data_IF_317301196861
#
_entry.id   IF_317301196861
#
_cell.length_a   1.000
_cell.length_b   1.000
_cell.length_c   1.000
_cell.angle_alpha   90.00
_cell.angle_beta   90.00
_cell.angle_gamma   90.00
#
_symmetry.space_group_name_H-M   'P 1'
#
loop_
_entity.id
_entity.type
_entity.pdbx_description
1 polymer ?
#
# COMPACT_ATOMS: atom_id res chain seq x y z
N UNK A 1 0.01 26.21 -1.87
CA UNK A 1 0.97 25.44 -1.74
C UNK A 1 0.75 23.98 -2.21
N UNK A 2 0.90 23.51 -3.76
CA UNK A 2 -0.24 23.16 -4.27
C UNK A 2 -0.25 21.41 -4.10
N UNK A 3 1.18 20.53 -3.72
CA UNK A 3 0.97 19.44 -3.78
C UNK A 3 1.53 18.85 -1.95
N UNK A 4 0.32 19.13 -1.06
CA UNK A 4 0.87 18.63 0.19
C UNK A 4 0.93 16.76 0.24
N UNK A 5 1.06 16.62 -0.44
CA UNK A 5 0.31 14.59 -0.50
C UNK A 5 1.86 14.38 -1.24
N UNK A 6 2.23 15.15 -2.50
CA UNK A 6 3.74 14.61 -2.61
C UNK A 6 5.10 14.64 -1.58
N UNK A 7 4.35 15.71 -0.89
CA UNK A 7 6.04 15.87 -0.17
C UNK A 7 6.22 14.98 1.10
N UNK A 8 4.65 14.57 1.71
CA UNK A 8 4.83 13.30 2.75
C UNK A 8 5.20 11.96 2.48
N UNK A 9 4.67 12.25 1.05
CA UNK A 9 5.48 10.61 0.20
C UNK A 9 6.82 10.41 0.24
N UNK A 10 8.05 11.79 -0.36
CA UNK A 10 8.82 11.94 -0.03
C UNK A 10 9.68 11.76 1.40
N UNK A 11 8.78 12.14 2.50
CA UNK A 11 9.26 11.92 3.64
C UNK A 11 9.10 10.68 4.58
N UNK A 12 8.40 10.19 3.84
CA UNK A 12 7.96 8.80 4.15
C UNK A 12 9.10 7.77 4.10
N UNK A 13 9.67 7.85 2.63
CA UNK A 13 10.86 7.34 1.83
C UNK A 13 12.31 7.77 2.94
N UNK A 14 12.49 8.93 3.03
CA UNK A 14 13.55 9.34 4.21
C UNK A 14 13.41 8.79 5.38
N UNK A 15 12.11 8.76 6.06
CA UNK A 15 12.26 8.66 7.12
C UNK A 15 11.99 6.79 7.19
N UNK A 16 11.60 6.02 6.24
CA UNK A 16 11.97 4.37 6.24
C UNK A 16 13.53 4.56 5.87
N UNK A 17 14.14 5.07 5.34
CA UNK A 17 15.60 4.98 4.90
C UNK A 17 16.36 4.72 6.09
N UNK A 18 15.90 6.12 6.84
CA UNK A 18 16.48 6.40 8.02
C UNK A 18 15.89 5.27 9.10
N UNK A 19 15.13 5.06 9.59
CA UNK A 19 14.70 3.63 10.45
C UNK A 19 15.52 2.05 10.12
N UNK A 20 15.41 2.37 8.71
CA UNK A 20 16.15 0.88 8.47
C UNK A 20 17.64 1.15 7.71
N UNK A 21 18.26 2.06 7.92
CA UNK A 21 19.66 2.24 7.52
C UNK A 21 20.26 2.35 8.98
N UNK A 22 19.40 3.11 9.92
CA UNK A 22 20.28 3.10 11.75
C UNK A 22 20.01 2.23 12.32
N UNK A 23 18.91 1.17 11.89
CA UNK A 23 18.54 -0.22 12.74
C UNK A 23 20.12 -1.06 12.35
N UNK A 24 21.32 -0.51 12.46
CA UNK A 24 21.99 -2.04 12.35
C UNK A 24 21.71 -2.79 13.68
N UNK A 25 21.45 -4.03 13.16
CA UNK A 25 21.43 -4.97 14.03
C UNK A 25 20.24 -5.48 14.58
N UNK A 26 18.98 -3.99 14.67
CA UNK A 26 18.22 -4.10 16.24
C UNK A 26 16.51 -4.48 15.11
N UNK A 27 16.43 -5.24 14.20
CA UNK A 27 15.05 -5.32 13.95
C UNK A 27 14.37 -5.87 15.50
N UNK A 28 13.84 -5.39 16.17
CA UNK A 28 13.21 -5.78 17.51
C UNK A 28 13.27 -7.07 17.35
N UNK A 29 13.78 -7.77 18.38
CA UNK A 29 13.88 -9.31 18.63
C UNK A 29 12.23 -9.68 18.76
N UNK A 30 11.73 -8.97 19.31
CA UNK A 30 10.38 -9.19 19.34
C UNK A 30 9.83 -9.64 18.32
N UNK A 31 9.93 -8.64 16.68
CA UNK A 31 9.29 -9.23 15.53
C UNK A 31 9.75 -10.12 15.03
N UNK A 32 11.19 -10.82 15.21
CA UNK A 32 11.76 -11.98 15.31
C UNK A 32 10.96 -13.23 15.43
N UNK A 33 10.59 -13.36 17.01
CA UNK A 33 9.44 -13.87 17.69
C UNK A 33 8.35 -14.20 16.57
N UNK A 34 7.93 -13.25 15.99
CA UNK A 34 6.61 -13.62 15.67
C UNK A 34 6.52 -14.29 14.27
N UNK A 35 7.80 -14.82 13.60
CA UNK A 35 7.83 -15.59 12.59
C UNK A 35 6.80 -15.38 11.61
N UNK A 36 5.98 -16.32 11.19
CA UNK A 36 5.36 -16.66 10.35
C UNK A 36 4.24 -15.08 10.30
N UNK A 37 3.99 -14.91 11.57
CA UNK A 37 2.67 -13.66 11.52
C UNK A 37 3.59 -12.25 10.86
N UNK A 38 4.73 -12.10 11.42
CA UNK A 38 5.43 -11.26 11.13
C UNK A 38 5.59 -11.15 9.27
N UNK A 39 5.64 -12.26 8.50
CA UNK A 39 5.32 -12.46 7.12
C UNK A 39 4.05 -11.87 6.93
N UNK A 40 3.43 -12.41 7.28
CA UNK A 40 1.47 -12.31 6.81
C UNK A 40 1.36 -10.67 6.96
N UNK A 41 2.06 -9.75 8.04
CA UNK A 41 1.81 -8.82 8.33
C UNK A 41 2.98 -7.58 7.19
N UNK A 42 3.57 -8.18 7.09
CA UNK A 42 3.99 -7.95 5.73
C UNK A 42 3.78 -7.56 4.59
N UNK A 43 3.20 -8.87 4.20
CA UNK A 43 2.17 -8.82 2.95
C UNK A 43 1.07 -8.18 2.84
N UNK A 44 0.74 -7.85 4.03
CA UNK A 44 -0.55 -6.87 4.28
C UNK A 44 0.32 -5.51 3.24
N UNK A 45 1.20 -5.45 4.59
CA UNK A 45 1.69 -3.76 4.35
C UNK A 45 2.45 -3.60 3.06
N UNK A 46 2.79 -4.76 1.76
CA UNK A 46 3.51 -4.93 0.87
C UNK A 46 2.45 -4.34 0.00
N UNK A 47 1.26 -4.01 -0.24
CA UNK A 47 0.53 -3.71 -0.99
C UNK A 47 0.28 -2.50 -1.38
N UNK A 48 0.33 -1.46 -0.19
CA UNK A 48 0.41 -0.36 0.70
C UNK A 48 1.36 0.45 -0.59
N UNK A 49 1.71 1.55 -1.34
CA UNK A 49 2.31 2.33 -1.87
C UNK A 49 3.85 2.50 -1.04
N UNK A 50 3.28 3.62 -0.39
CA UNK A 50 4.20 3.85 0.73
C UNK A 50 4.83 2.90 1.57
N UNK A 51 4.31 1.82 2.28
CA UNK A 51 4.98 0.29 2.86
C UNK A 51 5.63 -0.47 1.97
N UNK A 52 5.83 -0.59 0.59
CA UNK A 52 6.05 -1.43 0.15
C UNK A 52 7.49 -2.05 0.04
N UNK A 53 8.41 -1.14 0.12
CA UNK A 53 9.63 -0.70 0.49
C UNK A 53 10.44 -1.56 1.69
N UNK A 54 9.07 -1.12 2.72
CA UNK A 54 9.23 -1.85 4.05
C UNK A 54 9.34 -2.74 4.25
N UNK A 55 8.17 -3.17 3.73
CA UNK A 55 7.47 -4.60 3.53
C UNK A 55 8.30 -5.98 2.94
N UNK A 56 9.54 -5.36 1.97
CA UNK A 56 10.13 -5.97 1.43
C UNK A 56 11.43 -6.25 2.03
N UNK A 57 11.99 -5.42 2.64
CA UNK A 57 12.99 -5.12 3.60
C UNK A 57 12.93 -6.46 4.48
N UNK A 58 11.38 -6.38 5.22
CA UNK A 58 10.90 -7.39 5.96
C UNK A 58 10.90 -8.97 5.98
N UNK A 59 10.15 -8.70 4.27
CA UNK A 59 10.08 -10.44 3.75
C UNK A 59 11.78 -11.00 3.30
N UNK A 60 12.20 -10.00 3.03
CA UNK A 60 13.76 -10.65 2.76
C UNK A 60 14.62 -10.41 4.29
N UNK A 61 14.43 -9.86 5.17
CA UNK A 61 15.16 -10.40 6.54
C UNK A 61 14.41 -11.75 6.93
N UNK A 62 13.24 -11.51 6.80
CA UNK A 62 12.70 -13.09 7.63
C UNK A 62 12.83 -14.38 6.91
N UNK A 63 13.70 -13.80 5.60
CA UNK A 63 13.80 -15.20 4.45
C UNK A 63 15.27 -15.88 4.78
N UNK A 64 15.76 -14.94 5.37
CA UNK A 64 17.44 -15.84 5.79
C UNK A 64 17.29 -17.16 6.40
N UNK A 65 16.39 -17.30 7.08
CA UNK A 65 16.35 -18.35 8.36
C UNK A 65 15.32 -19.40 7.64
N UNK A 66 14.36 -19.09 6.90
CA UNK A 66 13.54 -19.71 6.13
C UNK A 66 13.00 -20.69 5.06
N UNK A 67 12.25 -21.07 5.20
CA UNK A 67 11.78 -21.53 3.14
C UNK A 67 11.25 -20.59 2.80
N UNK A 68 11.93 -20.29 1.67
CA UNK A 68 11.32 -18.72 0.67
C UNK A 68 9.63 -19.66 -0.11
N UNK A 69 9.52 -20.40 -0.15
CA UNK A 69 8.57 -20.63 -1.15
C UNK A 69 7.11 -20.62 -0.09
N UNK A 70 7.25 -21.29 1.11
CA UNK A 70 6.42 -21.02 2.25
C UNK A 70 6.39 -19.45 2.89
N UNK A 71 7.00 -18.77 2.87
CA UNK A 71 7.02 -17.42 3.29
C UNK A 71 6.48 -16.81 2.30
N UNK A 72 6.67 -17.01 1.21
CA UNK A 72 5.92 -16.05 -0.54
C UNK A 72 4.66 -17.05 -0.09
N UNK A 73 4.38 -17.78 -0.11
CA UNK A 73 2.60 -18.30 0.17
C UNK A 73 1.72 -17.23 1.27
N UNK A 74 2.52 -17.12 2.44
CA UNK A 74 1.74 -16.55 3.43
C UNK A 74 2.09 -14.76 3.47
N UNK A 75 3.05 -14.61 3.18
CA UNK A 75 3.05 -12.73 2.28
C UNK A 75 2.21 -13.02 1.62
N UNK A 76 2.03 -13.65 0.37
CA UNK A 76 1.10 -13.83 -0.36
C UNK A 76 -0.71 -14.07 -0.34
N UNK A 77 -0.82 -14.65 0.71
CA UNK A 77 -2.26 -14.40 1.70
C UNK A 77 -2.18 -13.02 2.22
N UNK A 78 -1.32 -12.41 3.47
CA UNK A 78 -1.34 -10.83 3.59
C UNK A 78 -1.36 -10.27 2.49
N UNK A 79 -0.99 -10.22 1.66
CA UNK A 79 -1.25 -9.32 0.12
C UNK A 79 -2.86 -9.19 -0.55
N UNK A 80 -3.32 -10.26 -0.42
CA UNK A 80 -4.54 -10.54 -0.59
C UNK A 80 -5.73 -9.78 -0.15
N UNK A 81 -5.55 -10.10 1.65
CA UNK A 81 -6.25 -9.21 2.73
C UNK A 81 -5.58 -8.06 2.63
N UNK A 82 -4.69 -7.53 2.25
CA UNK A 82 -4.19 -6.28 1.82
C UNK A 82 -4.98 -5.54 1.14
N UNK A 83 -5.27 -5.91 -0.50
CA UNK A 83 -5.69 -5.40 -1.45
C UNK A 83 -7.21 -5.52 -1.45
N UNK A 84 -7.87 -6.66 -0.64
CA UNK A 84 -9.44 -6.45 -0.33
C UNK A 84 -9.50 -5.19 0.58
N UNK A 85 -8.44 -4.77 1.53
CA UNK A 85 -8.65 -3.74 2.50
C UNK A 85 -8.83 -2.54 2.28
N UNK A 86 -7.89 -2.91 0.53
CA UNK A 86 -7.93 -1.23 -0.30
C UNK A 86 -8.62 -1.33 -0.87
N UNK A 87 -9.54 -2.22 -1.42
CA UNK A 87 -10.68 -1.70 -2.34
C UNK A 87 -11.86 -1.38 -1.39
N UNK A 88 -11.96 -2.23 -0.20
CA UNK A 88 -13.44 -1.66 0.72
C UNK A 88 -12.87 -0.33 1.24
N UNK A 89 -11.80 0.00 1.46
CA UNK A 89 -11.55 1.62 1.83
C UNK A 89 -11.87 2.80 0.66
N UNK A 90 -11.28 2.24 -0.24
CA UNK A 90 -11.18 3.52 -1.93
C UNK A 90 -12.66 3.19 -1.93
N UNK A 91 -13.37 2.21 -1.77
CA UNK A 91 -14.97 2.54 -2.46
C UNK A 91 -15.44 3.08 -1.12
N UNK A 92 -15.37 2.96 0.25
CA UNK A 92 -15.72 4.01 1.12
C UNK A 92 -15.55 5.62 0.55
N UNK A 93 -13.79 5.51 0.92
CA UNK A 93 -13.70 7.07 0.80
C UNK A 93 -13.88 7.68 -0.26
N UNK A 94 -14.23 7.20 -1.68
CA UNK A 94 -13.68 7.81 -3.08
C UNK A 94 -15.52 7.76 -3.19
N UNK A 95 -16.22 6.88 -2.39
CA UNK A 95 -17.66 6.87 -3.27
C UNK A 95 -18.22 8.42 -2.83
N UNK A 96 -17.85 9.37 -1.90
CA UNK A 96 -18.72 10.74 -1.96
C UNK A 96 -17.52 11.11 -3.06
N UNK A 97 -16.19 11.11 -2.88
CA UNK A 97 -15.28 11.95 -3.76
C UNK A 97 -16.03 11.85 -5.48
N UNK A 98 -15.98 10.83 -5.45
CA UNK A 98 -16.73 10.49 -7.33
C UNK A 98 -18.30 10.55 -7.54
N UNK A 99 -19.07 11.14 -6.43
CA UNK A 99 -20.04 11.15 -6.59
C UNK A 99 -19.93 13.20 -6.60
N UNK A 100 -19.52 13.52 -5.63
CA UNK A 100 -19.03 14.71 -6.10
C UNK A 100 -18.31 15.78 -7.38
N UNK A 101 -17.93 15.16 -7.56
CA UNK A 101 -16.86 14.75 -8.83
C UNK A 101 -17.72 14.97 -10.14
N UNK A 102 -18.66 14.30 -9.97
CA UNK A 102 -19.33 13.76 -11.36
C UNK A 102 -20.48 15.14 -11.47
N UNK A 103 -20.56 15.69 -10.41
CA UNK A 103 -21.26 17.21 -10.35
C UNK A 103 -20.42 18.25 -11.02
N UNK A 104 -19.37 18.11 -11.13
CA UNK A 104 -18.45 19.09 -11.21
C UNK A 104 -18.43 19.48 -12.96
N UNK A 105 -18.87 21.24 -13.25
CA UNK A 105 -18.61 21.39 -14.67
C UNK A 105 -17.60 20.62 -15.42
N UNK A 106 -16.75 20.14 -15.05
CA UNK A 106 -15.71 19.14 -15.94
C UNK A 106 -16.23 18.55 -16.27
N UNK A 107 -16.66 17.18 -15.54
CA UNK A 107 -17.31 16.19 -16.15
C UNK A 107 -18.59 16.19 -17.17
N UNK A 108 -19.02 17.21 -16.94
CA UNK A 108 -20.12 17.90 -18.20
C UNK A 108 -19.52 18.32 -19.22
N UNK A 109 -18.00 18.70 -19.44
CA UNK A 109 -17.59 19.53 -20.18
C UNK A 109 -17.10 17.64 -21.52
N UNK A 110 -16.79 17.14 -20.49
CA UNK A 110 -16.02 15.68 -21.10
C UNK A 110 -17.02 14.83 -21.29
N UNK A 111 -18.37 14.97 -20.84
CA UNK A 111 -19.37 13.81 -21.33
C UNK A 111 -20.03 14.58 -22.44
N UNK A 112 -20.08 16.41 -22.65
CA UNK A 112 -20.38 16.56 -24.33
C UNK A 112 -19.68 15.93 -25.27
N UNK A 113 -18.25 15.70 -25.15
CA UNK A 113 -17.76 15.25 -26.59
C UNK A 113 -17.42 14.06 -26.62
N UNK A 114 -18.60 12.88 -25.29
CA UNK A 114 -18.75 11.78 -26.11
C UNK A 114 -19.92 11.67 -26.68
N UNK A 115 -19.70 10.68 -27.59
CA UNK A 115 -21.16 10.78 -28.48
C UNK A 115 -22.29 9.80 -28.15
N UNK A 116 -23.29 10.32 -28.34
CA UNK A 116 -24.48 10.32 -27.64
C UNK A 116 -24.99 8.63 -27.62
N UNK A 117 -24.00 7.99 -28.56
CA UNK A 117 -23.99 6.43 -28.52
C UNK A 117 -23.47 5.58 -27.70
N UNK A 118 -22.83 5.99 -26.36
CA UNK A 118 -22.15 5.78 -25.17
C UNK A 118 -22.97 5.95 -23.85
N UNK A 119 -24.23 7.16 -23.79
CA UNK A 119 -24.32 7.60 -22.77
C UNK A 119 -25.63 6.34 -22.02
N UNK A 120 -25.36 5.58 -21.42
CA UNK A 120 -25.91 5.18 -20.70
C UNK A 120 -26.31 5.61 -19.78
#
# INVERSE_FOLDING_TARGET
MKYKKFKSLGAIYILTFFLFSGLGTSVPEGFIEYGYLGIFISGILYVFSFTAPIATAMILIFSIDKNILLLGLIAGIGSLIGDLVIFHFIRISFADEINEFSKHKISLFANKKIPQKYRK
#
